data_IF_586626720352
#
_entry.id   IF_586626720352
#
_cell.length_a   1.000
_cell.length_b   1.000
_cell.length_c   1.000
_cell.angle_alpha   90.00
_cell.angle_beta   90.00
_cell.angle_gamma   90.00
#
_symmetry.space_group_name_H-M   'P 1'
#
loop_
_entity.id
_entity.type
_entity.pdbx_description
1 polymer ?
#
# COMPACT_ATOMS: atom_id res chain seq x y z
N UNK A 1 22.52 -19.62 6.40
CA UNK A 1 22.13 -19.39 5.13
C UNK A 1 22.79 -17.89 5.02
N UNK A 2 23.69 -17.67 3.84
CA UNK A 2 24.27 -16.27 3.64
C UNK A 2 23.36 -15.28 2.78
N UNK A 3 22.52 -14.37 2.95
CA UNK A 3 21.40 -14.17 1.96
C UNK A 3 22.72 -12.80 1.29
N UNK A 4 22.85 -12.50 0.25
CA UNK A 4 23.01 -12.10 -0.20
C UNK A 4 22.28 -9.85 -0.36
N UNK A 5 23.20 -9.07 0.00
CA UNK A 5 23.22 -7.96 0.31
C UNK A 5 22.41 -7.37 -0.80
N UNK A 6 20.84 -6.91 -0.80
CA UNK A 6 20.55 -6.07 -2.13
C UNK A 6 20.85 -4.53 -1.80
N UNK A 7 22.33 -4.45 -3.15
CA UNK A 7 23.50 -3.41 -3.08
C UNK A 7 22.59 -1.44 -3.13
N UNK A 8 21.31 -2.04 -4.17
CA UNK A 8 20.53 -0.93 -4.83
C UNK A 8 19.24 -0.74 -3.63
N UNK A 9 18.66 -1.14 -3.22
CA UNK A 9 17.85 -1.01 -1.70
C UNK A 9 18.75 -0.21 -0.47
N UNK A 10 19.92 -0.97 -0.66
CA UNK A 10 21.13 -0.15 0.70
C UNK A 10 21.57 1.29 0.25
N UNK A 11 21.90 1.39 -1.07
CA UNK A 11 22.49 2.63 -1.20
C UNK A 11 21.17 3.37 -1.26
N UNK A 12 19.86 3.14 -1.80
CA UNK A 12 19.01 4.37 -1.74
C UNK A 12 18.59 4.79 -0.36
N UNK A 13 18.24 3.68 0.55
CA UNK A 13 18.03 3.81 1.98
C UNK A 13 19.29 5.05 3.08
N UNK A 14 20.42 4.71 2.48
CA UNK A 14 21.38 5.59 3.10
C UNK A 14 21.80 6.92 2.17
N UNK A 15 21.04 7.32 0.84
CA UNK A 15 21.54 8.48 0.32
C UNK A 15 20.12 9.37 -0.38
N UNK A 16 18.69 8.69 0.04
CA UNK A 16 17.16 9.77 -0.81
C UNK A 16 16.99 10.51 0.20
N UNK A 17 17.73 11.13 1.73
CA UNK A 17 17.20 12.13 2.44
C UNK A 17 17.81 12.56 2.65
N UNK A 18 18.85 12.09 2.15
CA UNK A 18 20.16 13.76 1.82
C UNK A 18 20.72 14.35 0.75
N UNK A 19 19.73 14.32 0.24
CA UNK A 19 19.67 15.46 -1.26
C UNK A 19 18.75 15.89 -1.60
N UNK A 20 18.74 17.08 -1.93
CA UNK A 20 17.90 17.98 -2.35
C UNK A 20 16.91 17.56 -3.26
N UNK A 21 17.15 16.77 -4.32
CA UNK A 21 16.58 16.34 -5.48
C UNK A 21 17.12 15.27 -5.82
N UNK A 22 15.50 14.04 -5.56
CA UNK A 22 15.98 12.49 -5.57
C UNK A 22 15.71 12.06 -7.22
N UNK A 23 16.41 11.66 -7.85
CA UNK A 23 16.31 11.19 -9.37
C UNK A 23 15.86 9.67 -9.41
N UNK A 24 16.37 9.15 -7.91
CA UNK A 24 16.24 7.69 -8.37
C UNK A 24 15.30 7.13 -7.71
N UNK A 25 14.15 7.97 -7.35
CA UNK A 25 12.65 7.55 -7.03
C UNK A 25 11.75 7.67 -8.09
N UNK A 26 11.36 5.82 -8.30
CA UNK A 26 10.31 5.60 -9.52
C UNK A 26 8.98 5.60 -8.80
N UNK A 27 8.42 5.70 -7.42
CA UNK A 27 7.35 5.95 -6.34
C UNK A 27 6.65 7.32 -7.34
N UNK A 28 5.02 7.60 -6.96
CA UNK A 28 4.52 8.60 -6.93
C UNK A 28 4.60 9.51 -5.95
N UNK A 29 4.14 10.53 -6.52
CA UNK A 29 4.27 11.37 -5.53
C UNK A 29 3.81 10.91 -4.22
N UNK A 30 3.93 11.07 -2.76
CA UNK A 30 2.89 10.75 -1.61
C UNK A 30 2.04 11.22 -1.41
N UNK A 31 0.66 10.95 -1.03
CA UNK A 31 -1.00 11.26 -0.84
C UNK A 31 -0.05 11.00 0.88
N UNK A 32 -1.12 12.70 1.15
CA UNK A 32 -1.18 12.81 2.44
C UNK A 32 -2.78 12.45 2.83
N UNK A 33 -2.51 11.78 3.83
CA UNK A 33 -3.84 10.50 4.42
C UNK A 33 -5.29 11.63 4.65
N UNK A 34 -5.01 12.92 4.73
CA UNK A 34 -6.23 13.79 4.52
C UNK A 34 -6.56 14.29 3.28
N UNK A 35 -6.00 13.92 1.49
CA UNK A 35 -6.03 13.83 0.71
C UNK A 35 -7.14 12.22 0.16
N UNK A 36 -7.18 11.40 1.18
CA UNK A 36 -7.23 10.20 0.52
C UNK A 36 -8.95 9.89 1.42
N UNK A 37 -8.94 9.95 2.61
CA UNK A 37 -10.17 10.17 3.39
C UNK A 37 -10.99 10.96 3.72
N UNK A 38 -12.21 10.93 3.25
CA UNK A 38 -13.00 11.86 3.37
C UNK A 38 -13.57 12.37 4.80
N UNK A 39 -13.69 13.49 5.47
CA UNK A 39 -14.22 13.92 6.58
C UNK A 39 -15.33 13.07 7.12
N UNK A 40 -16.34 12.51 6.48
CA UNK A 40 -17.33 11.87 7.14
C UNK A 40 -17.04 10.15 7.61
N UNK A 41 -15.72 10.02 7.06
CA UNK A 41 -15.03 8.63 6.94
C UNK A 41 -13.80 8.88 8.18
N UNK A 42 -13.63 9.46 8.71
CA UNK A 42 -12.70 9.77 9.83
C UNK A 42 -13.29 8.96 10.58
N UNK A 43 -14.60 9.44 11.68
CA UNK A 43 -14.16 8.82 12.81
C UNK A 43 -14.86 6.86 12.75
N UNK A 44 -14.52 6.00 11.71
CA UNK A 44 -15.31 4.90 10.91
C UNK A 44 -13.38 4.21 10.88
N UNK A 45 -12.98 5.24 10.41
CA UNK A 45 -11.34 4.82 10.43
C UNK A 45 -10.76 4.91 11.56
N UNK A 46 -11.09 6.02 12.59
CA UNK A 46 -10.53 5.92 13.84
C UNK A 46 -11.11 4.86 14.74
N UNK A 47 -12.26 4.07 14.32
CA UNK A 47 -13.25 3.09 14.97
C UNK A 47 -12.59 1.89 14.79
N UNK A 48 -11.33 1.74 13.67
CA UNK A 48 -11.41 0.74 13.39
C UNK A 48 -10.32 -0.36 14.74
N UNK A 49 -10.95 -1.85 14.97
CA UNK A 49 -9.92 -2.65 15.43
C UNK A 49 -8.50 -2.86 14.86
N UNK A 50 -7.87 -2.67 15.21
CA UNK A 50 -6.21 -3.47 15.02
C UNK A 50 -6.03 -4.84 15.18
N UNK A 51 -6.59 -5.57 14.38
CA UNK A 51 -7.07 -7.23 14.76
C UNK A 51 -6.97 -7.83 13.23
N UNK A 52 -6.75 -9.13 13.64
CA UNK A 52 -6.57 -9.88 12.39
C UNK A 52 -8.29 -9.49 11.01
N UNK A 53 -7.57 -9.26 10.21
CA UNK A 53 -9.06 -9.77 9.64
C UNK A 53 -8.62 -10.99 8.04
N UNK A 54 -9.54 -11.26 7.10
CA UNK A 54 -9.05 -12.62 5.97
C UNK A 54 -7.77 -12.52 5.93
N UNK A 55 -7.00 -13.23 5.23
CA UNK A 55 -5.54 -13.70 4.97
C UNK A 55 -5.71 -13.29 3.53
N UNK A 56 -6.65 -13.01 2.90
CA UNK A 56 -6.64 -12.54 1.18
C UNK A 56 -7.32 -11.04 1.03
N UNK A 57 -7.61 -10.40 2.11
CA UNK A 57 -7.94 -9.27 1.99
C UNK A 57 -9.70 -9.28 2.73
N UNK A 58 -10.36 -8.24 3.12
CA UNK A 58 -11.45 -8.07 3.73
C UNK A 58 -12.60 -8.36 2.51
N UNK A 59 -13.46 -8.68 2.23
CA UNK A 59 -14.55 -9.15 1.19
C UNK A 59 -14.82 -7.57 0.44
N UNK A 60 -15.14 -6.58 1.39
CA UNK A 60 -15.52 -5.29 0.76
C UNK A 60 -14.53 -4.84 -0.26
N UNK A 61 -13.02 -4.88 0.49
CA UNK A 61 -11.51 -4.53 -0.35
C UNK A 61 -11.67 -5.49 -1.87
N UNK A 62 -11.96 -6.37 -1.62
CA UNK A 62 -11.78 -7.12 -2.59
C UNK A 62 -12.87 -7.07 -3.99
N UNK A 63 -13.85 -6.98 -3.64
CA UNK A 63 -15.21 -6.36 -4.46
C UNK A 63 -14.79 -5.33 -4.64
N UNK A 64 -14.49 -4.31 -4.61
CA UNK A 64 -14.37 -2.98 -5.07
C UNK A 64 -13.12 -3.13 -5.63
N UNK A 65 -11.82 -3.82 -5.53
CA UNK A 65 -11.03 -3.86 -6.70
C UNK A 65 -11.45 -4.72 -7.57
N UNK A 66 -12.18 -5.93 -7.60
CA UNK A 66 -12.74 -6.54 -8.49
C UNK A 66 -13.85 -5.49 -9.56
N UNK A 67 -14.51 -4.84 -9.26
CA UNK A 67 -15.30 -3.87 -9.73
C UNK A 67 -14.41 -3.09 -10.71
N UNK A 68 -13.32 -2.79 -10.62
CA UNK A 68 -12.13 -2.05 -11.64
C UNK A 68 -12.23 -2.89 -12.88
N UNK A 69 -12.60 -4.42 -12.53
CA UNK A 69 -12.14 -5.34 -14.22
C UNK A 69 -13.45 -5.66 -14.89
N UNK A 70 -13.62 -6.14 -15.73
CA UNK A 70 -14.80 -6.39 -16.37
C UNK A 70 -14.98 -7.84 -16.30
N UNK A 71 -15.87 -8.41 -15.40
CA UNK A 71 -15.91 -9.85 -15.23
C UNK A 71 -15.03 -10.41 -14.13
N UNK A 72 -14.14 -9.68 -13.37
CA UNK A 72 -14.01 -9.88 -12.40
C UNK A 72 -15.01 -10.19 -10.67
N UNK A 73 -15.21 -10.72 -10.16
CA UNK A 73 -15.56 -11.25 -8.84
C UNK A 73 -14.35 -11.15 -7.61
N UNK A 74 -14.74 -10.79 -6.11
CA UNK A 74 -13.98 -10.83 -5.39
C UNK A 74 -13.63 -11.87 -5.15
N UNK A 75 -13.39 -13.49 -5.83
CA UNK A 75 -12.73 -14.34 -6.35
C UNK A 75 -11.61 -14.33 -6.61
N UNK A 76 -10.97 -13.19 -7.88
CA UNK A 76 -10.19 -13.63 -8.24
C UNK A 76 -8.93 -12.26 -7.87
N UNK A 77 -9.48 -11.83 -6.81
CA UNK A 77 -9.16 -11.00 -5.52
C UNK A 77 -7.89 -11.16 -4.60
N UNK A 78 -6.46 -11.25 -4.84
CA UNK A 78 -5.74 -11.22 -3.44
C UNK A 78 -5.05 -9.96 -3.25
N UNK A 79 -5.55 -9.66 -1.72
CA UNK A 79 -4.60 -8.40 -1.48
C UNK A 79 -3.93 -8.70 -0.68
N UNK A 80 -2.35 -8.43 -1.08
CA UNK A 80 -1.07 -8.54 -0.34
C UNK A 80 -0.42 -6.89 0.65
N UNK A 81 0.33 -7.16 1.50
CA UNK A 81 0.89 -5.89 1.76
C UNK A 81 2.30 -5.95 1.22
N UNK A 82 2.23 -5.25 0.09
CA UNK A 82 3.85 -4.61 -0.99
C UNK A 82 3.21 -5.39 -2.44
N UNK A 83 4.31 -5.28 -2.81
CA UNK A 83 3.91 -5.75 -4.39
C UNK A 83 5.21 -7.18 -4.25
#
# INVERSE_FOLDING_TARGET
>A
MDLERFDLERWQSVHEHDVDINLSESGVHPLRLQEIVETADLDDLLGQELGYTQTNGTIQLRERVAALYDGASAANVLVTNGG
#
